data_IF_691639508124
#
_entry.id   IF_691639508124
#
_cell.length_a   1.000
_cell.length_b   1.000
_cell.length_c   1.000
_cell.angle_alpha   90.00
_cell.angle_beta   90.00
_cell.angle_gamma   90.00
#
_symmetry.space_group_name_H-M   'P 1'
#
loop_
_entity.id
_entity.type
_entity.pdbx_description
1 polymer ?
#
# COMPACT_ATOMS: atom_id res chain seq x y z
N UNK A 1 -5.39 20.02 -42.18
CA UNK A 1 -3.77 19.92 -41.50
C UNK A 1 -3.83 21.19 -39.97
N UNK A 2 -4.89 21.60 -40.11
CA UNK A 2 -5.10 22.33 -39.01
C UNK A 2 -5.25 22.11 -37.59
N UNK A 3 -6.31 21.03 -37.64
CA UNK A 3 -6.81 20.04 -36.71
C UNK A 3 -6.07 18.90 -36.25
N UNK A 4 -5.14 18.35 -36.83
CA UNK A 4 -4.09 16.81 -36.24
C UNK A 4 -3.26 18.26 -35.76
N UNK A 5 -2.51 19.55 -35.94
CA UNK A 5 -1.79 20.50 -35.75
C UNK A 5 -2.12 20.68 -34.02
N UNK A 6 -3.35 21.32 -33.80
CA UNK A 6 -3.80 21.60 -33.00
C UNK A 6 -4.23 20.64 -31.39
N UNK A 7 -4.42 19.58 -32.32
CA UNK A 7 -4.04 18.15 -31.39
C UNK A 7 -2.95 17.86 -30.88
N UNK A 8 -1.82 17.48 -31.55
CA UNK A 8 -0.63 17.67 -31.63
C UNK A 8 -0.02 18.81 -30.53
N UNK A 9 -0.59 19.82 -30.68
CA UNK A 9 -0.01 21.11 -30.16
C UNK A 9 -1.05 21.30 -28.44
N UNK A 10 -2.33 20.38 -28.48
CA UNK A 10 -2.61 20.18 -26.95
C UNK A 10 -2.03 19.51 -26.14
N UNK A 11 -1.46 18.51 -26.98
CA UNK A 11 -0.96 17.36 -26.47
C UNK A 11 0.63 17.32 -25.81
N UNK A 12 1.40 18.38 -26.28
CA UNK A 12 2.72 18.66 -26.13
C UNK A 12 2.33 19.81 -25.08
N UNK A 13 1.70 20.66 -25.09
CA UNK A 13 1.13 22.06 -23.83
C UNK A 13 0.52 21.11 -22.94
N UNK A 14 0.19 20.40 -23.02
CA UNK A 14 -0.10 19.30 -22.02
C UNK A 14 1.20 18.22 -21.14
N UNK A 15 2.16 18.34 -21.89
CA UNK A 15 3.43 17.52 -21.21
C UNK A 15 4.40 19.14 -20.59
N UNK A 16 3.50 19.69 -19.53
CA UNK A 16 4.37 20.40 -18.91
C UNK A 16 5.48 19.37 -17.90
N UNK A 17 6.35 20.13 -17.97
CA UNK A 17 7.65 18.91 -17.51
C UNK A 17 7.08 18.67 -16.67
N UNK A 18 6.96 17.25 -15.65
CA UNK A 18 6.88 16.64 -14.90
C UNK A 18 8.23 17.14 -13.82
N UNK A 19 8.26 17.40 -12.73
CA UNK A 19 9.14 17.21 -11.75
C UNK A 19 9.60 16.01 -11.20
N UNK A 20 10.29 16.03 -10.76
CA UNK A 20 11.08 14.57 -10.17
C UNK A 20 10.25 13.96 -8.94
N UNK A 21 9.40 14.78 -8.16
CA UNK A 21 8.86 14.54 -7.38
C UNK A 21 7.73 13.42 -8.31
N UNK A 22 6.89 14.31 -9.08
CA UNK A 22 5.81 13.56 -9.73
C UNK A 22 6.63 12.01 -9.97
N UNK A 23 7.65 11.92 -10.54
CA UNK A 23 8.44 10.69 -11.19
C UNK A 23 8.56 9.16 -9.81
N UNK A 24 8.63 10.38 -8.84
CA UNK A 24 8.94 9.30 -7.44
C UNK A 24 7.53 8.90 -6.92
N UNK A 25 6.18 9.18 -7.67
CA UNK A 25 5.12 9.18 -7.58
C UNK A 25 4.69 7.19 -8.05
N UNK A 26 5.35 7.30 -9.73
CA UNK A 26 5.60 6.05 -9.94
C UNK A 26 5.87 4.70 -9.23
N UNK A 27 6.78 5.04 -8.17
CA UNK A 27 7.53 4.16 -7.04
C UNK A 27 6.40 2.75 -6.69
N UNK A 28 5.32 3.55 -6.55
CA UNK A 28 4.07 3.17 -5.61
C UNK A 28 3.61 2.33 -6.75
N UNK A 29 3.46 2.06 -8.32
CA UNK A 29 3.57 1.03 -8.82
C UNK A 29 4.46 -0.24 -8.77
N UNK A 30 5.81 0.26 -8.58
CA UNK A 30 6.84 -0.45 -8.50
C UNK A 30 6.75 -0.99 -7.28
N UNK A 31 6.31 -0.96 -6.40
CA UNK A 31 6.02 -1.43 -4.91
C UNK A 31 4.69 -2.44 -5.03
N UNK A 32 3.76 -2.18 -5.96
CA UNK A 32 2.56 -3.16 -5.43
C UNK A 32 3.50 -4.42 -6.58
N UNK A 33 3.85 -3.78 -7.55
CA UNK A 33 4.36 -5.27 -8.72
C UNK A 33 5.10 -6.02 -8.03
N UNK A 34 6.34 -4.83 -7.18
CA UNK A 34 7.29 -6.19 -6.16
C UNK A 34 6.77 -7.25 -5.80
N UNK A 35 5.83 -6.61 -4.16
CA UNK A 35 4.68 -7.22 -3.82
C UNK A 35 3.76 -8.61 -4.17
N UNK A 36 3.22 -8.10 -4.93
CA UNK A 36 2.60 -8.57 -6.12
C UNK A 36 3.18 -10.17 -6.41
N UNK A 37 4.67 -9.82 -7.00
CA UNK A 37 5.30 -11.09 -7.77
C UNK A 37 5.93 -11.82 -6.71
N UNK A 38 5.99 -11.35 -5.58
CA UNK A 38 6.69 -11.79 -4.34
C UNK A 38 5.50 -12.66 -3.60
N UNK A 39 3.90 -12.50 -3.61
CA UNK A 39 2.91 -12.60 -2.78
C UNK A 39 2.64 -13.99 -3.90
N UNK A 40 2.83 -13.73 -5.56
CA UNK A 40 2.20 -15.13 -6.20
C UNK A 40 3.30 -16.25 -6.51
N UNK A 41 4.52 -15.89 -6.55
CA UNK A 41 5.94 -16.53 -6.47
C UNK A 41 6.60 -17.35 -5.28
N UNK A 42 6.58 -16.95 -4.21
CA UNK A 42 7.21 -17.13 -2.83
C UNK A 42 6.33 -18.79 -2.84
N UNK A 43 5.80 -18.83 -2.69
CA UNK A 43 4.97 -20.14 -2.43
C UNK A 43 5.57 -21.44 -2.88
N UNK A 44 6.58 -21.08 -4.63
CA UNK A 44 6.99 -22.13 -5.03
C UNK A 44 8.39 -22.74 -4.54
N UNK A 45 8.83 -21.45 -3.52
CA UNK A 45 9.92 -22.26 -2.49
C UNK A 45 9.76 -22.83 -1.11
N UNK A 46 8.10 -22.67 -1.08
CA UNK A 46 7.38 -23.28 -0.04
C UNK A 46 6.59 -24.93 0.43
N UNK A 47 7.18 -25.62 0.34
CA UNK A 47 6.19 -26.73 0.41
C UNK A 47 5.46 -27.17 1.20
N UNK A 48 3.96 -27.29 0.25
CA UNK A 48 3.20 -27.59 1.38
C UNK A 48 2.29 -26.19 1.49
N UNK A 49 3.01 -24.86 1.13
CA UNK A 49 1.91 -24.15 1.64
C UNK A 49 0.37 -23.74 1.09
N UNK A 50 -0.56 -23.42 1.57
CA UNK A 50 -1.66 -23.19 1.05
C UNK A 50 -1.86 -21.92 0.79
N UNK A 51 -2.22 -20.93 0.30
CA UNK A 51 -2.74 -19.57 0.26
C UNK A 51 -4.17 -19.40 0.83
N UNK A 52 -4.77 -20.06 0.56
CA UNK A 52 -6.24 -20.09 1.05
C UNK A 52 -6.17 -19.97 2.33
N UNK A 53 -5.55 -20.88 3.33
CA UNK A 53 -5.64 -21.06 4.86
C UNK A 53 -4.30 -19.98 5.05
N UNK A 54 -3.13 -20.07 4.86
CA UNK A 54 -1.83 -19.19 5.44
C UNK A 54 -1.98 -17.88 4.93
N UNK A 55 -1.17 -16.97 5.82
CA UNK A 55 -1.32 -15.47 5.84
C UNK A 55 -0.05 -15.80 4.50
N UNK A 56 0.23 -13.89 4.37
CA UNK A 56 1.49 -13.79 3.26
C UNK A 56 2.69 -13.62 4.18
N UNK A 57 2.32 -13.19 5.47
CA UNK A 57 3.28 -13.14 6.70
C UNK A 57 4.20 -14.57 6.80
N UNK A 58 3.26 -15.83 6.60
CA UNK A 58 4.31 -16.67 6.80
C UNK A 58 5.10 -17.23 5.64
N UNK A 59 4.88 -16.61 4.84
CA UNK A 59 6.21 -16.73 3.19
C UNK A 59 6.97 -16.00 3.36
N UNK A 60 7.21 -14.96 4.56
CA UNK A 60 8.28 -14.29 5.30
C UNK A 60 9.00 -14.46 6.69
N UNK A 61 8.26 -15.52 7.28
CA UNK A 61 8.67 -16.13 8.56
C UNK A 61 10.08 -16.36 8.73
N UNK A 62 10.72 -16.19 9.96
CA UNK A 62 12.14 -16.74 9.94
C UNK A 62 12.68 -17.86 9.61
N UNK A 63 12.37 -18.88 9.74
CA UNK A 63 11.85 -19.96 9.56
C UNK A 63 11.12 -20.56 7.83
N UNK A 64 10.70 -19.49 7.31
CA UNK A 64 9.83 -20.13 5.84
C UNK A 64 10.87 -20.43 5.15
N UNK A 65 11.08 -21.93 4.67
CA UNK A 65 11.58 -22.01 3.08
C UNK A 65 11.62 -21.12 2.05
N UNK A 66 10.45 -20.26 1.80
CA UNK A 66 10.36 -19.10 1.10
C UNK A 66 10.75 -18.25 1.32
N UNK A 67 11.51 -18.01 2.38
CA UNK A 67 12.08 -16.40 3.12
C UNK A 67 13.00 -15.68 2.37
N UNK A 68 14.41 -16.90 1.23
CA UNK A 68 15.04 -15.78 0.35
C UNK A 68 14.53 -15.49 -1.03
N UNK A 69 13.64 -16.27 -1.36
CA UNK A 69 12.77 -15.93 -2.41
C UNK A 69 11.92 -14.65 -2.43
N UNK A 70 11.49 -14.68 -1.23
CA UNK A 70 10.26 -13.52 -0.56
C UNK A 70 11.02 -12.56 -0.83
N UNK A 71 12.43 -12.68 0.06
CA UNK A 71 13.26 -11.27 0.17
C UNK A 71 13.99 -10.47 -1.37
N UNK A 72 14.16 -11.65 -2.09
CA UNK A 72 14.53 -11.01 -3.89
C UNK A 72 13.34 -10.35 -4.16
N UNK A 73 11.92 -11.13 -4.25
CA UNK A 73 11.12 -10.80 -5.18
C UNK A 73 10.69 -9.51 -4.60
N UNK A 74 10.48 -9.22 -2.91
CA UNK A 74 9.99 -7.74 -2.37
C UNK A 74 10.88 -6.75 -1.98
N UNK A 75 12.35 -7.12 -2.75
CA UNK A 75 13.30 -6.01 -2.01
C UNK A 75 13.66 -4.69 -2.69
N UNK A 76 12.51 -4.78 -3.65
CA UNK A 76 11.56 -3.40 -3.66
C UNK A 76 10.58 -2.35 -3.17
N UNK A 77 10.08 -3.04 -2.80
CA UNK A 77 8.89 -2.69 -2.15
C UNK A 77 8.96 -2.01 -1.09
N UNK A 78 9.64 -2.42 -0.09
CA UNK A 78 9.34 -1.30 1.30
C UNK A 78 10.37 -0.11 0.70
N UNK A 79 11.49 0.10 0.29
CA UNK A 79 12.23 1.18 -0.24
C UNK A 79 11.01 1.90 -1.74
N UNK A 80 10.57 1.11 -2.29
CA UNK A 80 9.63 2.16 -3.39
C UNK A 80 8.44 2.36 -2.49
N UNK A 81 7.56 1.74 -1.62
CA UNK A 81 6.47 2.28 -0.85
C UNK A 81 6.72 3.49 0.13
N UNK A 82 7.83 3.83 1.00
CA UNK A 82 8.34 4.72 1.69
C UNK A 82 8.83 6.16 0.99
N UNK A 83 9.58 5.50 -0.12
CA UNK A 83 10.10 6.94 -0.90
C UNK A 83 8.48 7.52 -2.03
N UNK A 84 7.71 6.78 -2.19
CA UNK A 84 6.55 7.32 -2.47
C UNK A 84 5.74 7.89 -1.60
N UNK A 85 5.48 7.40 -0.27
CA UNK A 85 4.54 7.88 0.82
C UNK A 85 4.76 9.52 1.11
N UNK A 86 6.52 9.65 1.03
CA UNK A 86 7.05 10.78 1.52
C UNK A 86 7.19 11.43 0.68
N UNK A 87 7.28 11.54 -0.83
CA UNK A 87 6.60 12.05 -2.23
C UNK A 87 4.88 12.55 -2.09
N UNK A 88 4.25 11.86 -1.64
CA UNK A 88 3.03 12.02 -1.57
C UNK A 88 2.97 13.09 -0.39
N UNK A 89 3.41 12.92 0.36
CA UNK A 89 3.16 13.96 1.88
C UNK A 89 3.94 15.37 1.56
N UNK A 90 5.11 15.65 0.69
CA UNK A 90 5.34 16.50 0.13
C UNK A 90 5.05 17.22 -1.03
N UNK A 91 4.37 16.58 -1.97
CA UNK A 91 3.42 16.96 -3.43
C UNK A 91 1.80 17.39 -2.70
N UNK A 92 1.41 17.19 -1.25
CA UNK A 92 0.13 17.57 -0.69
C UNK A 92 -0.01 18.58 -0.05
N UNK A 93 1.66 19.73 0.33
CA UNK A 93 1.99 20.40 1.46
C UNK A 93 1.21 21.55 0.74
N UNK A 94 0.92 22.26 1.36
CA UNK A 94 -0.13 23.80 0.67
C UNK A 94 -1.28 23.31 -0.22
N UNK A 95 -1.92 22.35 -0.50
CA UNK A 95 -2.92 21.44 -1.12
C UNK A 95 -3.63 21.05 -0.46
N UNK A 96 -5.00 20.87 -0.63
CA UNK A 96 -6.39 20.45 -0.48
C UNK A 96 -6.80 20.65 0.98
N UNK A 97 -7.24 20.13 1.71
CA UNK A 97 -8.22 20.72 3.08
C UNK A 97 -7.15 19.99 4.28
N UNK A 98 -7.23 20.77 5.63
CA UNK A 98 -6.16 20.15 6.62
C UNK A 98 -6.66 18.28 6.62
N UNK A 99 -7.59 18.05 6.58
CA UNK A 99 -8.50 16.92 6.73
C UNK A 99 -7.91 15.76 5.90
N UNK A 100 -7.67 16.03 4.57
CA UNK A 100 -6.50 15.29 3.45
C UNK A 100 -5.18 15.19 3.85
N UNK A 101 -4.82 16.24 4.25
CA UNK A 101 -3.08 16.39 4.53
C UNK A 101 -3.27 15.08 5.45
N UNK A 102 -4.14 15.15 6.58
CA UNK A 102 -4.10 14.56 8.16
C UNK A 102 -3.72 13.39 7.67
N UNK A 103 -4.80 12.96 6.90
CA UNK A 103 -5.16 11.47 6.30
C UNK A 103 -4.23 10.75 5.48
N UNK A 104 -3.47 11.90 4.76
CA UNK A 104 -2.22 11.02 3.73
C UNK A 104 -0.93 11.02 4.81
N UNK A 105 -0.73 11.92 5.82
CA UNK A 105 0.08 11.90 6.59
C UNK A 105 0.47 10.71 7.81
N UNK A 106 -1.06 10.02 8.48
CA UNK A 106 -1.19 9.22 9.24
C UNK A 106 -1.15 7.95 8.12
N UNK A 107 -1.56 7.62 6.82
CA UNK A 107 -1.28 6.54 5.97
C UNK A 107 0.36 6.68 5.62
N UNK A 108 1.25 7.26 5.28
CA UNK A 108 2.27 7.27 5.60
C UNK A 108 3.01 6.83 6.48
N UNK A 109 2.63 7.24 8.15
CA UNK A 109 2.90 7.03 9.52
C UNK A 109 2.79 5.37 9.29
N UNK A 110 1.73 4.81 8.80
CA UNK A 110 1.22 3.47 8.85
C UNK A 110 2.32 2.52 7.97
N UNK A 111 2.59 3.34 7.12
CA UNK A 111 3.68 2.88 6.13
C UNK A 111 5.27 2.72 6.52
N UNK A 112 5.58 3.55 7.52
CA UNK A 112 6.74 3.54 8.03
C UNK A 112 6.65 2.46 9.17
N UNK A 113 5.47 2.50 9.86
CA UNK A 113 5.13 1.50 11.22
C UNK A 113 5.02 0.01 10.42
N UNK A 114 4.41 -0.21 9.32
CA UNK A 114 4.45 -1.58 8.38
C UNK A 114 6.02 -1.83 8.47
N UNK A 115 7.14 -1.05 7.76
CA UNK A 115 8.01 -1.24 7.08
C UNK A 115 9.68 -1.78 8.40
N UNK A 116 9.32 -0.69 9.20
CA UNK A 116 10.08 -0.87 10.37
C UNK A 116 9.41 -1.86 11.10
N UNK A 117 8.50 -2.14 11.73
CA UNK A 117 7.95 -3.15 12.59
C UNK A 117 7.55 -4.29 12.12
N UNK A 118 7.40 -4.80 10.79
CA UNK A 118 7.78 -6.24 10.30
C UNK A 118 9.09 -6.34 9.72
N UNK A 119 9.89 -5.93 9.62
CA UNK A 119 11.61 -6.10 9.52
C UNK A 119 12.39 -5.81 10.70
N UNK A 120 11.82 -5.54 11.85
CA UNK A 120 12.23 -5.36 13.04
C UNK A 120 11.73 -6.87 13.76
N UNK A 121 10.31 -7.46 13.79
CA UNK A 121 9.35 -8.41 13.89
C UNK A 121 9.18 -9.30 13.07
N UNK A 122 9.96 -9.91 12.36
CA UNK A 122 9.32 -10.80 11.34
C UNK A 122 8.49 -11.90 11.74
N UNK A 123 7.61 -12.89 11.40
CA UNK A 123 6.93 -13.72 12.39
C UNK A 123 8.35 -14.71 12.69
N UNK A 124 8.01 -15.42 14.09
CA UNK A 124 9.63 -16.85 14.19
C UNK A 124 9.54 -17.94 13.27
N UNK A 125 8.09 -18.13 13.61
CA UNK A 125 7.29 -19.74 12.72
C UNK A 125 6.51 -19.29 11.76
N UNK A 126 5.99 -19.78 10.77
CA UNK A 126 4.81 -20.17 10.28
C UNK A 126 3.59 -20.31 10.88
N UNK A 127 2.46 -19.50 11.14
CA UNK A 127 1.06 -19.89 11.74
C UNK A 127 1.34 -19.38 13.34
N UNK A 128 2.44 -18.43 13.62
CA UNK A 128 2.39 -17.84 15.17
C UNK A 128 2.79 -18.94 16.25
N UNK A 129 3.80 -18.73 16.30
CA UNK A 129 4.69 -20.53 17.86
C UNK A 129 4.40 -19.27 18.72
N UNK A 130 3.92 -18.23 18.93
CA UNK A 130 3.45 -17.41 20.79
C UNK A 130 4.88 -17.02 21.11
N UNK A 131 5.82 -16.49 20.46
CA UNK A 131 7.06 -15.56 20.75
C UNK A 131 7.04 -14.64 21.10
N UNK A 132 7.84 -13.82 22.05
CA UNK A 132 7.53 -12.29 22.01
C UNK A 132 7.91 -11.69 20.72
N UNK A 133 8.63 -12.12 19.95
CA UNK A 133 8.69 -11.12 18.39
C UNK A 133 7.53 -11.60 17.70
N UNK A 134 6.57 -12.91 17.93
CA UNK A 134 5.48 -12.97 16.87
C UNK A 134 4.13 -11.76 17.53
N UNK A 135 4.17 -11.71 18.81
CA UNK A 135 3.37 -10.90 19.85
C UNK A 135 3.76 -9.28 19.40
N UNK A 136 5.03 -9.34 19.14
CA UNK A 136 5.61 -7.70 18.68
C UNK A 136 4.82 -7.46 17.08
N UNK A 137 5.37 -8.31 15.90
CA UNK A 137 4.70 -8.90 15.02
C UNK A 137 2.79 -8.61 14.86
N UNK A 138 2.04 -8.96 15.51
CA UNK A 138 0.65 -8.57 15.73
C UNK A 138 0.42 -7.93 16.36
N UNK A 139 1.27 -6.49 17.69
CA UNK A 139 1.01 -5.67 17.34
C UNK A 139 1.27 -4.51 16.76
N UNK A 140 2.18 -4.83 15.45
CA UNK A 140 2.74 -3.70 14.53
C UNK A 140 1.34 -4.16 13.77
N UNK A 141 0.72 -5.24 13.53
CA UNK A 141 -0.47 -5.37 12.88
C UNK A 141 -1.62 -5.02 13.36
N UNK A 142 -1.81 -4.68 14.15
CA UNK A 142 -2.99 -3.74 14.90
C UNK A 142 -2.79 -2.75 14.60
N UNK A 143 -1.39 -1.90 15.04
CA UNK A 143 -1.60 -0.15 14.64
C UNK A 143 -1.46 -0.11 13.46
N UNK A 144 -0.56 -0.73 12.07
CA UNK A 144 -0.86 -0.50 10.78
C UNK A 144 -2.13 -0.49 10.21
N UNK A 145 -3.19 -1.79 10.90
CA UNK A 145 -4.54 -1.97 10.47
C UNK A 145 -5.44 -0.59 10.83
N UNK A 146 -5.11 0.11 12.08
CA UNK A 146 -5.74 1.24 12.96
C UNK A 146 -5.45 2.31 12.45
N UNK A 147 -4.23 2.46 12.02
CA UNK A 147 -3.74 3.53 11.11
C UNK A 147 -4.50 3.80 10.06
N UNK A 148 -4.36 3.01 9.25
CA UNK A 148 -4.96 2.66 7.80
C UNK A 148 -6.58 3.15 7.73
N UNK A 149 -7.28 2.32 8.49
CA UNK A 149 -8.45 2.79 8.67
C UNK A 149 -8.50 4.27 9.35
N UNK A 150 -7.85 4.70 9.90
CA UNK A 150 -8.38 6.18 10.85
C UNK A 150 -7.85 7.39 9.14
N UNK A 151 -6.70 6.94 8.63
CA UNK A 151 -6.55 7.55 7.49
C UNK A 151 -7.12 7.38 6.44
N UNK A 152 -7.68 6.39 6.00
CA UNK A 152 -8.33 5.81 4.92
C UNK A 152 -9.97 7.14 5.02
N UNK A 153 -10.61 6.93 6.06
CA UNK A 153 -11.74 7.56 6.77
C UNK A 153 -11.44 9.36 6.77
N UNK A 154 -10.11 9.56 7.12
CA UNK A 154 -10.12 11.09 6.72
C UNK A 154 -10.14 11.66 4.95
N UNK A 155 -9.34 10.30 4.99
CA UNK A 155 -9.32 10.67 3.40
C UNK A 155 -10.71 10.60 2.44
N UNK A 156 -11.58 9.79 2.50
CA UNK A 156 -12.74 10.06 2.48
C UNK A 156 -13.70 10.79 2.37
N UNK A 157 -13.89 11.14 3.58
CA UNK A 157 -13.74 12.59 4.17
C UNK A 157 -13.49 13.66 3.62
N UNK A 158 -12.24 13.71 3.06
CA UNK A 158 -12.02 15.13 2.47
C UNK A 158 -12.52 15.13 1.10
N UNK A 159 -12.36 13.71 0.48
CA UNK A 159 -13.08 13.51 -1.17
C UNK A 159 -14.17 14.00 -1.14
N UNK A 160 -15.20 13.70 -0.05
CA UNK A 160 -16.53 13.77 -0.60
C UNK A 160 -17.11 15.27 -0.44
N UNK A 161 -15.95 16.32 0.19
CA UNK A 161 -16.56 17.55 0.79
C UNK A 161 -15.53 18.37 -0.55
N UNK A 162 -14.34 17.81 -1.00
CA UNK A 162 -14.26 18.71 -2.15
C UNK A 162 -13.79 17.88 -3.53
N UNK A 163 -14.42 18.25 -4.64
CA UNK A 163 -14.57 17.66 -5.90
C UNK A 163 -13.44 17.32 -6.40
N UNK A 164 -11.90 18.01 -6.21
CA UNK A 164 -10.63 18.08 -6.92
C UNK A 164 -10.24 16.65 -6.40
N UNK A 165 -10.57 16.00 -5.21
CA UNK A 165 -9.65 15.58 -3.99
C UNK A 165 -11.00 14.09 -4.16
N UNK A 166 -11.82 14.26 -4.90
CA UNK A 166 -12.58 12.69 -5.10
C UNK A 166 -12.29 11.82 -5.66
N UNK A 167 -11.37 11.38 -6.23
CA UNK A 167 -10.66 10.52 -6.79
C UNK A 167 -10.07 9.59 -5.62
N UNK A 168 -9.07 10.80 -4.76
CA UNK A 168 -8.44 10.10 -3.71
C UNK A 168 -9.62 9.46 -2.70
N UNK A 169 -10.52 9.92 -2.55
CA UNK A 169 -11.59 9.82 -1.26
C UNK A 169 -12.65 7.92 -2.16
N UNK A 170 -12.78 8.42 -3.23
CA UNK A 170 -13.33 6.89 -3.95
C UNK A 170 -12.65 5.65 -3.94
N UNK A 171 -11.14 5.93 -3.87
CA UNK A 171 -10.21 4.89 -3.86
C UNK A 171 -9.98 4.31 -2.73
N UNK A 172 -9.79 5.05 -1.94
CA UNK A 172 -9.57 5.05 -0.16
C UNK A 172 -10.76 4.62 0.36
N UNK A 173 -12.26 4.91 -0.51
CA UNK A 173 -13.26 3.71 -0.04
C UNK A 173 -13.28 2.39 0.00
N UNK A 174 -12.54 2.29 -1.49
CA UNK A 174 -12.29 1.09 -2.19
C UNK A 174 -11.50 0.41 -1.24
N UNK A 175 -10.34 0.79 -0.92
CA UNK A 175 -9.43 0.10 0.49
C UNK A 175 -9.67 0.11 1.64
N UNK A 176 -10.53 1.02 2.16
CA UNK A 176 -11.49 0.88 3.37
C UNK A 176 -12.37 -0.89 3.39
N UNK A 177 -13.19 -0.75 2.36
CA UNK A 177 -14.14 -1.73 2.68
C UNK A 177 -12.89 -2.93 2.77
N UNK A 178 -11.99 -3.17 1.55
CA UNK A 178 -10.77 -4.33 1.32
C UNK A 178 -10.67 -4.89 2.52
N UNK A 179 -10.18 -3.60 3.72
CA UNK A 179 -9.26 -3.45 5.07
C UNK A 179 -10.66 -3.95 5.53
N UNK A 180 -11.31 -3.68 5.74
CA UNK A 180 -12.54 -4.16 6.80
C UNK A 180 -13.13 -5.46 6.47
N UNK A 181 -13.31 -6.18 5.40
CA UNK A 181 -13.14 -6.93 4.90
C UNK A 181 -12.21 -8.25 5.49
N UNK A 182 -11.08 -7.93 5.16
CA UNK A 182 -9.94 -8.79 5.49
C UNK A 182 -9.90 -8.50 7.31
N UNK A 183 -9.84 -7.42 7.94
CA UNK A 183 -9.63 -7.55 9.36
C UNK A 183 -10.99 -8.38 10.07
N UNK A 184 -12.22 -8.10 9.84
CA UNK A 184 -13.04 -8.49 10.21
C UNK A 184 -13.38 -10.10 9.86
N UNK A 185 -12.74 -10.52 8.22
CA UNK A 185 -13.03 -11.90 8.16
C UNK A 185 -11.97 -12.77 8.42
N UNK A 186 -11.06 -11.94 9.07
CA UNK A 186 -10.23 -13.05 9.77
C UNK A 186 -10.61 -13.80 10.97
N UNK A 187 -11.45 -13.38 11.37
CA UNK A 187 -12.13 -13.86 12.78
C UNK A 187 -13.78 -14.64 12.83
N UNK A 188 -13.41 -14.20 11.43
CA UNK A 188 -15.44 -14.97 11.19
C UNK A 188 -15.50 -15.94 10.42
N UNK A 189 -14.08 -16.25 9.16
CA UNK A 189 -13.85 -16.82 7.77
C UNK A 189 -13.64 -18.57 8.69
N UNK A 190 -13.66 -20.05 8.39
CA UNK A 190 -13.35 -20.87 8.68
C UNK A 190 -11.78 -20.46 8.53
N UNK A 191 -10.77 -21.41 9.33
CA UNK A 191 -9.12 -21.22 9.37
C UNK A 191 -8.86 -21.35 7.54
N UNK A 192 -9.66 -22.62 6.75
CA UNK A 192 -9.14 -23.24 5.62
C UNK A 192 -9.22 -21.40 4.42
N UNK A 193 -9.84 -20.41 5.18
CA UNK A 193 -10.05 -19.02 4.27
C UNK A 193 -9.11 -18.17 4.85
N UNK A 194 -8.63 -17.97 5.82
CA UNK A 194 -8.05 -16.97 6.47
C UNK A 194 -6.63 -16.19 5.77
N UNK A 195 -5.81 -16.93 4.83
CA UNK A 195 -5.11 -16.58 3.86
C UNK A 195 -5.69 -15.60 2.95
N UNK A 196 -7.14 -15.54 2.57
CA UNK A 196 -7.45 -15.15 1.36
C UNK A 196 -8.40 -14.12 2.41
N UNK A 197 -9.07 -13.74 3.07
CA UNK A 197 -9.43 -12.71 4.30
C UNK A 197 -8.21 -11.91 4.05
N UNK A 198 -7.02 -12.42 4.68
CA UNK A 198 -5.91 -11.45 5.21
C UNK A 198 -5.21 -10.90 4.06
N UNK A 199 -5.45 -11.32 2.73
CA UNK A 199 -4.87 -10.92 1.26
C UNK A 199 -5.64 -9.60 1.00
N UNK A 200 -6.87 -9.71 1.33
CA UNK A 200 -8.00 -8.05 1.23
C UNK A 200 -7.14 -6.58 2.14
N UNK A 201 -6.87 -7.10 3.51
CA UNK A 201 -5.85 -5.69 4.28
C UNK A 201 -5.05 -5.74 3.61
N UNK A 202 -3.89 -6.76 3.31
CA UNK A 202 -2.59 -6.33 2.71
C UNK A 202 -2.61 -5.70 1.04
N UNK A 203 -3.33 -6.32 0.18
CA UNK A 203 -3.59 -5.78 -0.72
C UNK A 203 -4.37 -4.10 -0.76
N UNK A 204 -5.35 -4.23 -0.05
CA UNK A 204 -5.99 -2.93 0.33
C UNK A 204 -4.60 -1.48 0.86
N UNK A 205 -3.77 -1.79 1.70
CA UNK A 205 -2.70 -0.56 2.25
C UNK A 205 -1.67 -0.71 0.89
N UNK A 206 -1.00 -1.74 0.22
CA UNK A 206 -0.35 -1.76 -0.98
C UNK A 206 -0.71 -1.43 -1.96
N UNK A 207 -1.80 -2.08 -2.73
CA UNK A 207 -2.61 -0.81 -3.82
C UNK A 207 -2.78 0.45 -3.19
N UNK A 208 -3.50 0.89 -1.95
CA UNK A 208 -3.57 2.38 -2.03
C UNK A 208 -2.78 3.84 -1.79
N UNK A 209 -1.51 2.79 -1.61
CA UNK A 209 -0.12 3.63 -2.00
C UNK A 209 0.31 3.55 -3.30
N UNK A 210 -0.29 2.71 -3.94
CA UNK A 210 -0.13 2.95 -5.81
C UNK A 210 -0.73 4.12 -6.28
N UNK A 211 -2.27 3.94 -5.40
CA UNK A 211 -3.24 4.89 -6.03
C UNK A 211 -2.69 6.15 -5.77
N UNK A 212 -2.07 6.59 -4.48
CA UNK A 212 -1.59 7.75 -3.99
C UNK A 212 -0.49 8.36 -4.76
N UNK A 213 0.48 7.24 -5.47
CA UNK A 213 1.39 7.71 -6.22
C UNK A 213 1.25 8.05 -7.87
N UNK A 214 0.01 7.94 -8.00
CA UNK A 214 -0.51 7.75 -9.19
C UNK A 214 -0.94 8.62 -9.51
N UNK A 215 -1.81 9.81 -8.35
CA UNK A 215 -2.22 10.68 -8.49
C UNK A 215 -0.98 12.01 -8.29
N UNK A 216 -0.07 11.85 -7.24
CA UNK A 216 0.98 12.65 -7.16
C UNK A 216 1.65 12.40 -8.80
N UNK A 217 2.11 12.23 -9.46
CA UNK A 217 2.38 11.58 -10.90
C UNK A 217 1.07 12.82 -11.41
N UNK A 218 0.11 12.54 -11.53
CA UNK A 218 -0.88 13.68 -12.46
C UNK A 218 -0.83 15.02 -11.48
N UNK A 219 -0.53 15.62 -10.47
CA UNK A 219 -0.35 16.78 -10.24
C UNK A 219 0.36 17.82 -10.77
N UNK A 220 -0.44 18.66 -11.09
CA UNK A 220 0.44 19.72 -12.37
C UNK A 220 1.49 20.33 -11.75
N UNK A 221 2.70 20.58 -11.41
CA UNK A 221 4.04 21.19 -10.94
C UNK A 221 3.44 22.74 -10.57
N UNK A 222 3.61 23.60 -9.38
CA UNK A 222 3.42 24.49 -9.49
C UNK A 222 4.37 25.31 -10.60
N UNK A 223 4.30 26.97 -10.44
CA UNK A 223 4.73 27.70 -11.69
C UNK A 223 6.23 28.09 -10.44
#
# INVERSE_FOLDING_TARGET
NGFVRRIKWKLVINMRKKNFMNYCGLLGIVALLSYTVAVVFSPLAYPGYNWMAQAVSDLSAANAPSLRLWNQLSSLYSVCTLVCAMMVCAGIQGRGSRTLRLGIYLFTAMEWVSAVGFSMFPLSDSGYAGTFQDRMHIYSTIVVVLLSIISLVLIIIAGIKDKEYRLYGAFAGIALGMMLVGAMGMNIVPKEYFGVVERFSVFAAVGYNAVLGVQLFRIKPEK
#
